data_IF_551928535885
#
_entry.id   IF_551928535885
#
_cell.length_a   1.000
_cell.length_b   1.000
_cell.length_c   1.000
_cell.angle_alpha   90.00
_cell.angle_beta   90.00
_cell.angle_gamma   90.00
#
_symmetry.space_group_name_H-M   'P 1'
#
loop_
_entity.id
_entity.type
_entity.pdbx_description
1 polymer ?
#
# COMPACT_ATOMS: atom_id res chain seq x y z
N UNK A 1 21.70 -2.89 4.26
CA UNK A 1 21.48 -3.76 3.04
C UNK A 1 20.64 -3.61 2.24
N UNK A 2 18.87 -3.20 2.66
CA UNK A 2 17.89 -3.30 1.65
C UNK A 2 18.39 -2.14 0.75
N UNK A 3 19.19 -1.14 0.85
CA UNK A 3 19.17 0.26 0.22
C UNK A 3 20.04 -0.40 -1.36
N UNK A 4 20.76 -1.35 -1.03
CA UNK A 4 21.74 -1.38 -1.77
C UNK A 4 21.06 -2.68 -3.14
N UNK A 5 20.14 -3.43 -2.46
CA UNK A 5 19.29 -3.77 -3.46
C UNK A 5 18.22 -3.34 -4.34
N UNK A 6 17.66 -1.90 -3.48
CA UNK A 6 17.00 -1.01 -3.92
C UNK A 6 17.38 -0.22 -5.19
N UNK A 7 18.84 0.09 -4.74
CA UNK A 7 19.88 0.58 -6.10
C UNK A 7 19.98 -0.30 -7.09
N UNK A 8 19.92 -1.53 -6.58
CA UNK A 8 20.31 -2.39 -7.45
C UNK A 8 19.66 -2.92 -8.88
N UNK A 9 18.16 -2.77 -8.10
CA UNK A 9 17.23 -3.35 -8.85
C UNK A 9 17.08 -1.40 -9.65
N UNK A 10 17.09 -0.35 -8.95
CA UNK A 10 16.74 0.93 -9.97
C UNK A 10 17.78 0.58 -11.05
N UNK A 11 19.00 0.27 -10.97
CA UNK A 11 20.00 0.20 -12.00
C UNK A 11 19.98 -0.62 -13.12
N UNK A 12 19.23 -2.19 -12.70
CA UNK A 12 19.53 -3.12 -13.29
C UNK A 12 18.25 -2.85 -14.67
N UNK A 13 17.94 -1.61 -14.98
CA UNK A 13 16.90 -1.46 -15.83
C UNK A 13 15.21 -1.95 -16.28
N UNK A 14 15.62 -3.34 -15.03
CA UNK A 14 14.03 -3.52 -15.15
C UNK A 14 12.92 -2.81 -15.11
N UNK A 15 13.56 -1.64 -14.31
CA UNK A 15 12.13 -0.48 -14.01
C UNK A 15 12.27 0.15 -15.27
N UNK A 16 12.60 0.49 -16.02
CA UNK A 16 12.94 1.40 -17.32
C UNK A 16 12.35 0.35 -18.57
N UNK A 17 12.55 -0.69 -18.73
CA UNK A 17 11.60 -1.53 -19.02
C UNK A 17 10.42 -2.14 -18.93
N UNK A 18 10.35 -2.18 -17.81
CA UNK A 18 8.74 -2.18 -16.98
C UNK A 18 7.84 -1.19 -17.87
N UNK A 19 8.41 0.26 -17.34
CA UNK A 19 7.62 1.73 -17.91
C UNK A 19 7.60 1.89 -19.19
N UNK A 20 8.76 1.14 -20.12
CA UNK A 20 8.83 1.23 -21.59
C UNK A 20 7.87 0.49 -22.13
N UNK A 21 7.24 -0.75 -21.90
CA UNK A 21 6.70 -1.63 -22.09
C UNK A 21 5.11 -0.64 -21.66
N UNK A 22 4.89 -0.69 -20.89
CA UNK A 22 3.63 -0.21 -20.28
C UNK A 22 3.60 1.24 -20.64
N UNK A 23 4.26 2.07 -21.58
CA UNK A 23 3.88 3.51 -21.94
C UNK A 23 3.58 3.39 -23.61
N UNK A 24 4.55 1.92 -23.81
CA UNK A 24 4.39 1.30 -25.47
C UNK A 24 2.94 1.12 -25.55
N UNK A 25 2.26 -0.21 -24.38
CA UNK A 25 0.92 -0.41 -24.61
C UNK A 25 -0.02 0.81 -24.50
N UNK A 26 -0.05 1.64 -23.78
CA UNK A 26 -0.62 2.96 -23.69
C UNK A 26 -0.33 3.33 -24.87
N UNK A 27 0.64 3.66 -25.52
CA UNK A 27 0.41 4.79 -26.75
C UNK A 27 -0.44 4.31 -27.83
N UNK A 28 -0.74 2.91 -28.14
CA UNK A 28 -1.69 1.86 -28.59
C UNK A 28 -3.23 2.70 -28.35
N UNK A 29 -3.38 3.03 -27.52
CA UNK A 29 -4.86 3.12 -26.99
C UNK A 29 -5.51 4.28 -26.28
N UNK A 30 -5.05 5.70 -26.93
CA UNK A 30 -5.25 6.85 -26.01
C UNK A 30 -6.98 6.33 -26.28
N UNK A 31 -7.39 6.30 -25.73
CA UNK A 31 -8.77 7.39 -25.39
C UNK A 31 -8.95 7.79 -23.54
N UNK A 32 -9.40 8.48 -23.09
CA UNK A 32 -9.79 9.24 -22.23
C UNK A 32 -10.03 8.10 -21.03
N UNK A 33 -11.27 7.61 -21.27
CA UNK A 33 -11.95 6.63 -20.48
C UNK A 33 -11.17 5.16 -20.18
N UNK A 34 -10.43 4.86 -21.18
CA UNK A 34 -8.97 3.54 -20.97
C UNK A 34 -8.05 4.08 -20.41
N UNK A 35 -7.70 5.61 -20.19
CA UNK A 35 -6.54 5.63 -19.28
C UNK A 35 -6.88 5.95 -17.68
N UNK A 36 -7.76 6.43 -17.49
CA UNK A 36 -9.06 6.56 -16.44
C UNK A 36 -8.94 5.10 -15.73
N UNK A 37 -9.09 4.02 -16.71
CA UNK A 37 -9.19 2.36 -16.49
C UNK A 37 -8.09 2.21 -15.72
N UNK A 38 -7.23 2.03 -16.64
CA UNK A 38 -5.73 1.63 -16.53
C UNK A 38 -5.09 2.08 -15.13
N UNK A 39 -5.08 3.44 -14.78
CA UNK A 39 -4.50 4.37 -13.89
C UNK A 39 -5.31 3.75 -12.07
N UNK A 40 -6.82 3.17 -12.14
CA UNK A 40 -7.24 2.56 -11.50
C UNK A 40 -6.88 0.93 -10.76
N UNK A 41 -6.30 0.49 -12.46
CA UNK A 41 -6.15 -0.65 -12.39
C UNK A 41 -4.64 -0.81 -11.65
N UNK A 42 -3.90 0.26 -11.77
CA UNK A 42 -2.63 0.15 -11.32
C UNK A 42 -2.10 0.39 -10.29
N UNK A 43 -3.39 1.26 -9.48
CA UNK A 43 -3.48 1.66 -8.11
C UNK A 43 -4.40 0.02 -7.52
N UNK A 44 -5.25 -0.50 -7.72
CA UNK A 44 -5.70 -1.76 -7.28
C UNK A 44 -4.28 -3.10 -7.14
N UNK A 45 -3.50 -3.16 -8.58
CA UNK A 45 -2.70 -4.08 -8.57
C UNK A 45 -1.45 -3.45 -6.82
N UNK A 46 -1.12 -2.10 -6.58
CA UNK A 46 -0.48 -1.51 -5.52
C UNK A 46 -0.87 -1.96 -4.43
N UNK A 47 -2.17 -1.87 -4.20
CA UNK A 47 -3.04 -2.09 -2.93
C UNK A 47 -2.95 -3.73 -2.91
N UNK A 48 -3.10 -4.61 -4.12
CA UNK A 48 -2.73 -6.06 -3.85
C UNK A 48 -1.48 -6.66 -2.98
N UNK A 49 -0.56 -5.88 -3.75
CA UNK A 49 0.89 -5.98 -3.30
C UNK A 49 1.21 -5.62 -2.19
N UNK A 50 0.47 -4.45 -1.52
CA UNK A 50 0.78 -3.57 -0.25
C UNK A 50 0.06 -4.97 0.96
N UNK A 51 -1.02 -5.42 0.21
CA UNK A 51 -1.17 -6.47 1.17
C UNK A 51 -0.81 -7.74 1.39
N UNK A 52 -0.40 -8.17 0.19
CA UNK A 52 0.23 -9.27 0.39
C UNK A 52 1.85 -9.33 0.74
N UNK A 53 2.74 -7.54 0.75
CA UNK A 53 3.62 -7.76 1.66
C UNK A 53 3.69 -7.60 3.04
N UNK A 54 2.31 -7.66 3.73
CA UNK A 54 2.06 -7.64 4.91
C UNK A 54 1.82 -9.23 5.73
N UNK A 55 1.14 -10.29 4.67
CA UNK A 55 0.69 -11.30 5.31
C UNK A 55 1.63 -12.56 4.82
N UNK A 56 1.90 -12.58 3.41
CA UNK A 56 2.63 -13.91 2.78
C UNK A 56 4.05 -13.09 3.10
N UNK A 57 4.61 -12.34 2.83
CA UNK A 57 6.01 -11.74 2.97
C UNK A 57 6.62 -10.97 3.57
N UNK A 58 7.34 -11.68 4.82
CA UNK A 58 7.67 -10.73 5.50
C UNK A 58 8.84 -9.41 5.48
N UNK A 59 7.88 -8.84 4.54
CA UNK A 59 9.02 -7.66 3.36
C UNK A 59 8.61 -6.38 3.50
N UNK A 60 7.87 -6.23 4.76
CA UNK A 60 7.01 -5.14 4.74
C UNK A 60 8.10 -3.96 5.05
N UNK A 61 9.01 -3.27 5.81
CA UNK A 61 10.54 -2.19 5.71
C UNK A 61 10.47 -1.77 4.29
N UNK A 62 10.82 -3.46 3.40
CA UNK A 62 11.74 -2.71 2.56
C UNK A 62 10.53 -2.59 1.27
N UNK A 63 9.09 -2.92 1.50
CA UNK A 63 8.34 -3.25 0.45
C UNK A 63 8.14 -1.35 0.05
N UNK A 64 8.49 -0.24 0.44
CA UNK A 64 8.32 1.17 -0.03
C UNK A 64 9.44 1.64 -0.55
N UNK A 65 10.67 1.12 -0.32
CA UNK A 65 12.00 1.62 -0.92
C UNK A 65 12.07 0.74 -1.76
N UNK A 66 11.31 -0.63 -2.40
CA UNK A 66 11.55 -1.47 -3.42
C UNK A 66 10.88 -1.32 -4.56
N UNK A 67 9.74 -1.07 -4.21
CA UNK A 67 8.53 -0.68 -4.75
C UNK A 67 8.08 0.38 -5.72
N UNK A 68 8.05 1.62 -4.49
CA UNK A 68 7.29 2.90 -5.04
C UNK A 68 9.04 3.68 -6.17
N UNK A 69 10.13 3.52 -6.03
CA UNK A 69 10.32 4.46 -7.04
C UNK A 69 10.78 3.98 -8.49
N UNK A 70 10.67 2.43 -8.44
CA UNK A 70 10.44 2.28 -9.71
C UNK A 70 9.58 3.19 -10.82
N UNK A 71 8.00 2.61 -9.47
CA UNK A 71 7.22 3.53 -10.32
C UNK A 71 6.61 4.85 -10.11
N UNK A 72 7.68 5.69 -9.83
CA UNK A 72 7.52 7.16 -9.91
C UNK A 72 7.06 7.62 -11.03
N UNK A 73 8.20 6.80 -11.95
CA UNK A 73 8.28 7.33 -13.85
C UNK A 73 6.95 7.19 -13.95
N UNK A 74 5.60 6.28 -13.96
CA UNK A 74 4.67 5.39 -14.41
C UNK A 74 3.84 6.65 -13.46
N UNK A 75 3.73 6.43 -12.83
CA UNK A 75 2.79 7.71 -11.73
C UNK A 75 2.84 9.27 -12.47
N UNK A 76 4.19 9.67 -12.58
CA UNK A 76 4.02 11.35 -12.99
C UNK A 76 3.57 10.84 -14.18
N UNK A 77 3.77 9.75 -15.28
CA UNK A 77 3.30 10.06 -16.92
C UNK A 77 1.45 10.05 -16.75
N UNK A 78 1.18 9.13 -16.08
CA UNK A 78 0.39 9.22 -15.58
C UNK A 78 -0.52 10.21 -14.62
N UNK A 79 0.01 11.41 -14.57
CA UNK A 79 -0.59 12.29 -13.48
C UNK A 79 -1.11 11.60 -12.70
N UNK A 80 -0.33 10.95 -11.69
CA UNK A 80 -1.21 10.46 -10.34
C UNK A 80 -1.08 11.21 -9.50
N UNK A 81 -1.66 11.42 -8.38
CA UNK A 81 -1.63 12.11 -7.60
C UNK A 81 -1.17 11.23 -6.38
N UNK A 82 0.46 11.78 -5.71
CA UNK A 82 1.10 10.95 -4.95
C UNK A 82 0.87 10.61 -3.46
N UNK A 83 -0.04 11.45 -3.40
CA UNK A 83 -1.07 11.31 -2.13
C UNK A 83 -1.92 10.16 -2.29
N UNK A 84 -2.91 10.13 -3.39
CA UNK A 84 -3.34 9.18 -3.79
C UNK A 84 -2.67 7.47 -3.24
N UNK A 85 -1.52 7.48 -4.13
CA UNK A 85 -0.38 6.57 -3.79
C UNK A 85 -0.06 5.61 -2.10
N UNK A 86 0.50 6.88 -1.91
CA UNK A 86 0.61 6.49 -0.35
C UNK A 86 -0.51 6.46 0.53
N UNK A 87 -2.02 6.72 0.43
CA UNK A 87 -3.16 6.56 0.99
C UNK A 87 -3.41 4.98 1.03
N UNK A 88 -3.59 4.61 -0.56
CA UNK A 88 -3.38 3.30 -0.70
C UNK A 88 -2.35 2.42 0.05
N UNK A 89 -0.77 2.77 -0.13
CA UNK A 89 0.26 1.59 0.29
C UNK A 89 0.02 1.69 1.75
N UNK A 90 -0.29 2.84 2.30
CA UNK A 90 -0.59 2.84 4.30
C UNK A 90 -1.59 2.18 4.51
N UNK A 91 -2.88 1.96 3.45
CA UNK A 91 -4.37 1.13 3.81
C UNK A 91 -3.67 0.24 3.28
N UNK A 92 -3.01 -0.53 2.73
CA UNK A 92 -2.70 -1.79 2.50
C UNK A 92 -1.41 -2.43 3.20
N UNK A 93 -0.65 -1.72 3.70
CA UNK A 93 0.50 -2.23 4.59
C UNK A 93 -0.45 -1.98 6.18
N UNK A 94 -1.24 -1.28 6.80
CA UNK A 94 -2.09 -1.12 7.89
C UNK A 94 -2.92 -2.48 8.52
N UNK A 95 -4.19 -1.80 7.02
CA UNK A 95 -5.77 -2.67 7.47
C UNK A 95 -5.44 -3.96 7.74
N UNK A 96 -5.32 -5.02 7.29
CA UNK A 96 -4.99 -6.41 6.87
C UNK A 96 -4.30 -6.96 7.86
N UNK A 97 -3.11 -6.45 8.67
CA UNK A 97 -2.68 -7.29 9.37
C UNK A 97 -3.50 -6.90 11.58
N UNK A 98 -4.30 -5.81 10.98
CA UNK A 98 -5.63 -5.32 12.36
C UNK A 98 -6.64 -6.61 12.24
N UNK A 99 -6.84 -7.35 11.03
CA UNK A 99 -8.30 -8.10 11.10
C UNK A 99 -7.69 -9.63 11.16
N UNK A 100 -6.57 -9.92 10.27
CA UNK A 100 -6.23 -11.22 9.83
C UNK A 100 -5.22 -11.56 10.91
N UNK A 101 -5.18 -12.52 11.16
CA UNK A 101 -4.33 -13.35 12.32
C UNK A 101 -3.35 -14.38 11.37
N UNK A 102 -2.64 -13.84 10.48
CA UNK A 102 -1.98 -14.55 9.83
C UNK A 102 -0.68 -13.56 9.31
N UNK A 103 0.61 -14.50 9.36
CA UNK A 103 2.05 -13.47 8.94
C UNK A 103 1.58 -12.13 10.26
N UNK A 104 2.45 -10.75 9.48
CA UNK A 104 2.61 -10.01 10.81
C UNK A 104 1.30 -9.95 11.52
N UNK A 105 0.08 -10.01 11.49
CA UNK A 105 -1.10 -9.73 11.47
C UNK A 105 -1.33 -10.90 12.90
N UNK A 106 -0.75 -12.32 12.82
CA UNK A 106 -0.68 -13.41 13.86
C UNK A 106 0.13 -12.60 15.02
N UNK A 107 0.68 -12.04 14.48
CA UNK A 107 2.06 -11.93 15.79
C UNK A 107 1.38 -10.51 16.70
N UNK A 108 0.82 -9.29 15.60
CA UNK A 108 0.06 -8.22 16.19
C UNK A 108 -1.15 -8.33 17.07
N UNK A 109 -1.94 -9.63 16.34
CA UNK A 109 -3.43 -9.92 17.41
C UNK A 109 -3.00 -10.56 18.50
N UNK A 110 -2.58 -11.25 18.22
CA UNK A 110 -2.39 -12.32 19.10
C UNK A 110 -1.40 -11.89 20.43
N UNK A 111 0.33 -11.69 20.35
CA UNK A 111 1.38 -11.44 20.66
C UNK A 111 0.89 -9.94 21.46
N UNK A 112 0.72 -9.09 20.88
CA UNK A 112 0.73 -7.80 21.36
C UNK A 112 -1.25 -7.03 21.71
N UNK A 113 -1.94 -7.05 20.79
CA UNK A 113 -3.38 -7.10 21.37
C UNK A 113 -3.80 -7.61 22.55
N UNK A 114 -4.28 -8.91 22.24
CA UNK A 114 -4.70 -10.25 23.28
C UNK A 114 -4.23 -10.56 24.31
N UNK A 115 -2.53 -10.25 24.47
CA UNK A 115 -2.14 -10.57 25.22
C UNK A 115 -2.23 -9.19 26.06
N UNK A 116 -1.97 -8.09 25.88
CA UNK A 116 -1.81 -6.88 26.31
C UNK A 116 -3.13 -6.39 27.00
N UNK A 117 -4.14 -6.75 25.84
CA UNK A 117 -5.90 -6.62 26.54
C UNK A 117 -5.78 -7.45 28.02
N UNK A 118 -5.78 -8.90 28.23
CA UNK A 118 -5.78 -10.07 29.16
C UNK A 118 -5.08 -9.62 30.28
N UNK A 119 -3.72 -8.90 30.08
CA UNK A 119 -3.14 -8.20 31.00
C UNK A 119 -3.37 -7.57 32.05
N UNK A 120 -4.26 -6.88 31.00
CA UNK A 120 -4.69 -4.95 31.56
C UNK A 120 -6.11 -5.45 32.66
N UNK A 121 -6.90 -6.21 31.53
CA UNK A 121 -7.97 -7.01 31.80
C UNK A 121 -7.99 -7.48 33.42
N UNK A 122 -7.00 -8.49 33.90
CA UNK A 122 -7.18 -9.41 34.77
C UNK A 122 -7.70 -9.16 35.93
N UNK A 123 -7.25 -7.98 36.27
CA UNK A 123 -7.87 -7.38 37.82
C UNK A 123 -9.12 -7.41 37.81
N UNK A 124 -9.55 -6.88 36.91
CA UNK A 124 -11.40 -7.07 36.39
C UNK A 124 -11.86 -8.24 36.03
N UNK A 125 -11.14 -9.55 35.92
CA UNK A 125 -11.59 -10.78 35.71
C UNK A 125 -11.63 -10.71 33.95
N UNK A 126 -11.74 -9.97 33.21
CA UNK A 126 -11.88 -9.64 31.94
C UNK A 126 -10.87 -10.43 31.00
N UNK A 127 -11.61 -11.22 29.85
CA UNK A 127 -10.46 -11.76 28.94
C UNK A 127 -11.26 -11.88 27.34
N UNK A 128 -10.49 -11.40 26.85
CA UNK A 128 -10.72 -11.36 25.19
C UNK A 128 -9.85 -12.74 24.43
N UNK A 129 -10.56 -13.39 23.04
CA UNK A 129 -10.24 -14.18 22.64
C UNK A 129 -9.23 -13.30 20.77
N UNK A 130 -8.73 -14.04 20.11
CA UNK A 130 -8.47 -13.43 19.20
C UNK A 130 -9.51 -13.09 17.99
N UNK A 131 -10.41 -13.88 17.63
CA UNK A 131 -11.91 -13.81 17.84
C UNK A 131 -12.12 -12.85 17.51
N UNK A 132 -12.47 -12.42 19.32
CA UNK A 132 -13.19 -10.99 19.60
C UNK A 132 -12.60 -9.70 19.45
N UNK A 133 -11.29 -9.89 19.21
CA UNK A 133 -10.32 -8.69 18.81
C UNK A 133 -10.81 -8.39 17.91
N UNK A 134 -10.14 -9.53 16.45
CA UNK A 134 -10.64 -9.47 14.95
C UNK A 134 -11.70 -9.20 14.78
N UNK A 135 -12.81 -8.97 15.24
CA UNK A 135 -14.30 -8.70 14.70
C UNK A 135 -14.57 -6.82 15.58
N UNK A 136 -13.93 -6.71 16.55
CA UNK A 136 -13.81 -5.33 17.04
C UNK A 136 -12.67 -4.51 16.22
N UNK A 137 -12.14 -5.61 15.38
CA UNK A 137 -10.69 -4.63 14.48
C UNK A 137 -11.61 -3.98 13.30
N UNK A 138 -13.03 -4.74 13.06
CA UNK A 138 -13.55 -4.29 11.75
C UNK A 138 -14.07 -3.24 11.81
N UNK A 139 -14.22 -2.51 12.57
CA UNK A 139 -15.08 -1.14 12.82
C UNK A 139 -14.17 -0.09 12.44
N UNK A 140 -12.76 0.28 12.77
CA UNK A 140 -11.77 0.84 11.99
C UNK A 140 -11.68 0.31 10.91
N UNK A 141 -11.44 -0.72 10.95
CA UNK A 141 -11.00 -0.78 9.24
C UNK A 141 -11.98 -0.39 7.89
N UNK A 142 -13.21 -0.28 8.72
CA UNK A 142 -14.59 0.19 7.78
C UNK A 142 -14.44 1.90 7.71
N UNK A 143 -14.26 2.22 8.70
CA UNK A 143 -13.20 3.44 8.67
C UNK A 143 -12.54 3.68 7.78
N UNK A 144 -11.36 3.21 8.00
CA UNK A 144 -10.29 3.02 6.61
C UNK A 144 -10.66 3.01 5.58
N UNK A 145 -11.36 2.18 5.23
CA UNK A 145 -12.30 1.81 3.97
C UNK A 145 -12.53 3.07 3.38
N UNK A 146 -13.25 3.36 3.92
CA UNK A 146 -14.01 4.63 3.87
C UNK A 146 -13.37 5.72 3.59
N UNK A 147 -12.35 6.11 4.50
CA UNK A 147 -11.54 7.18 3.95
C UNK A 147 -10.51 6.94 2.79
N UNK A 148 -9.92 5.77 2.51
CA UNK A 148 -9.51 5.03 1.41
C UNK A 148 -9.98 5.54 -0.28
N UNK A 149 -11.31 5.43 -0.04
CA UNK A 149 -12.33 5.46 -1.31
C UNK A 149 -12.42 6.93 -1.26
N UNK A 150 -12.78 7.49 -0.19
CA UNK A 150 -13.20 9.26 -0.32
C UNK A 150 -11.80 10.13 -0.51
N UNK A 151 -10.54 9.46 -0.13
CA UNK A 151 -9.28 9.86 -1.25
C UNK A 151 -8.72 9.87 -2.42
N UNK A 152 -8.85 8.37 -2.83
CA UNK A 152 -8.71 7.99 -4.47
C UNK A 152 -10.06 8.39 -5.13
N UNK A 153 -11.22 8.84 -4.80
CA UNK A 153 -11.86 9.12 -5.84
C UNK A 153 -12.84 10.13 -5.97
N UNK A 154 -12.30 11.28 -4.22
CA UNK A 154 -13.07 12.23 -3.92
C UNK A 154 -11.81 13.09 -3.94
N UNK A 155 -11.09 12.94 -3.31
CA UNK A 155 -10.05 14.34 -2.77
C UNK A 155 -8.63 14.24 -3.10
N UNK A 156 -8.10 13.27 -4.29
CA UNK A 156 -6.71 13.05 -4.87
C UNK A 156 -7.23 12.56 -6.41
N UNK A 157 -8.50 12.59 -6.98
CA UNK A 157 -8.98 12.09 -7.98
C UNK A 157 -8.39 13.32 -9.32
N UNK A 158 -8.23 14.33 -9.27
CA UNK A 158 -7.52 15.41 -9.80
C UNK A 158 -6.10 14.82 -10.53
N UNK A 159 -5.90 15.03 -11.43
CA UNK A 159 -4.46 14.93 -12.01
C UNK A 159 -3.27 16.20 -11.33
N UNK A 160 -2.08 15.68 -11.00
CA UNK A 160 -1.15 16.31 -10.97
C UNK A 160 0.08 15.68 -10.88
N UNK A 161 0.64 17.43 -11.76
CA UNK A 161 2.24 16.73 -12.39
C UNK A 161 2.82 17.21 -11.44
N UNK A 162 3.64 16.41 -11.18
CA UNK A 162 5.27 16.62 -9.90
C UNK A 162 6.12 17.32 -11.05
N UNK A 163 6.83 18.54 -10.71
CA UNK A 163 7.54 19.04 -11.05
C UNK A 163 9.00 18.27 -10.36
N UNK A 164 10.03 17.67 -10.80
CA UNK A 164 11.28 17.57 -10.02
C UNK A 164 12.14 18.59 -10.01
N UNK A 165 12.14 18.80 -8.49
CA UNK A 165 13.06 19.87 -8.13
C UNK A 165 14.20 19.14 -8.06
N UNK A 166 15.54 19.57 -8.99
CA UNK A 166 16.56 18.45 -9.41
C UNK A 166 17.26 19.32 -7.65
N UNK A 167 17.19 18.18 -7.00
CA UNK A 167 18.41 18.25 -5.62
C UNK A 167 19.58 17.67 -6.35
N UNK A 168 20.26 18.94 -6.90
CA UNK A 168 21.74 18.98 -7.37
C UNK A 168 22.16 19.16 -6.24
N UNK A 169 22.81 17.63 -5.75
CA UNK A 169 23.58 17.44 -4.99
C UNK A 169 25.12 17.79 -5.35
#
# INVERSE_FOLDING_TARGET
MLGAFAIAISKSGITDLLAYKIITRMNKTPTGKNLAWFKYMLLGILLLFAISSQNLLPVHIAFIPIVVPPLLSIFNRLKIDRRAVACIITFGLTATYMILPVGFGKIFIESVLVKNINLAGAPLGLQTSVGEVSFAMLIPVIGMILGLLTAVFVTYRKPRAVSYTHLTL
#
